data_IF_670277512128
#
_entry.id   IF_670277512128
#
_cell.length_a   1.000
_cell.length_b   1.000
_cell.length_c   1.000
_cell.angle_alpha   90.00
_cell.angle_beta   90.00
_cell.angle_gamma   90.00
#
_symmetry.space_group_name_H-M   'P 1'
#
loop_
_entity.id
_entity.type
_entity.pdbx_description
1 polymer ?
#
# COMPACT_ATOMS: atom_id res chain seq x y z
N UNK A 1 -6.70 -4.45 1.93
CA UNK A 1 -5.86 -3.52 2.12
C UNK A 1 -5.09 -4.07 3.34
N UNK A 2 -4.17 -3.29 4.14
CA UNK A 2 -2.86 -3.73 5.04
C UNK A 2 -2.70 -2.64 6.07
N UNK A 3 -2.13 -3.36 7.67
CA UNK A 3 -1.93 -2.63 8.33
C UNK A 3 -0.45 -2.85 8.46
N UNK A 4 -0.17 -0.99 8.92
CA UNK A 4 1.17 -0.65 8.38
C UNK A 4 1.38 -0.79 10.09
N UNK A 5 3.02 -1.02 10.99
CA UNK A 5 3.25 -0.53 12.41
C UNK A 5 4.35 0.30 12.33
N UNK A 6 4.05 1.26 12.84
CA UNK A 6 5.36 2.19 13.10
C UNK A 6 5.72 2.49 14.67
N UNK A 7 6.59 2.07 15.79
CA UNK A 7 6.39 1.45 16.90
C UNK A 7 5.18 1.52 17.71
N UNK A 8 4.28 2.05 18.40
CA UNK A 8 2.92 2.38 19.28
C UNK A 8 1.95 2.73 17.78
N UNK A 9 2.39 3.62 16.76
CA UNK A 9 1.68 3.93 15.75
C UNK A 9 0.91 2.84 15.38
N UNK A 10 -0.48 2.33 14.63
CA UNK A 10 -0.81 1.48 13.27
C UNK A 10 -1.49 2.43 12.38
N UNK A 11 -1.15 1.98 11.44
CA UNK A 11 -2.21 2.87 10.12
C UNK A 11 -2.73 1.95 9.36
N UNK A 12 -4.49 1.62 9.12
CA UNK A 12 -4.72 1.16 7.78
C UNK A 12 -4.50 1.67 6.70
N UNK A 13 -4.19 0.48 6.04
CA UNK A 13 -4.12 1.80 4.52
C UNK A 13 -5.00 0.71 3.50
N UNK A 14 -5.80 1.00 2.89
CA UNK A 14 -6.85 0.35 2.04
C UNK A 14 -6.49 0.38 0.20
N UNK A 15 -6.73 -0.31 -0.52
CA UNK A 15 -6.03 -0.46 -1.52
C UNK A 15 -6.99 0.21 -2.90
N UNK A 16 -6.47 0.58 -3.76
CA UNK A 16 -7.03 1.68 -4.41
C UNK A 16 -8.53 1.14 -5.25
N UNK A 17 -8.22 -0.19 -5.23
CA UNK A 17 -9.49 -1.14 -5.51
C UNK A 17 -9.54 -2.09 -4.86
N UNK A 18 -10.60 -3.22 -4.63
CA UNK A 18 -10.88 -4.46 -4.19
C UNK A 18 -10.05 -5.75 -4.77
N UNK A 19 -9.09 -6.54 -4.21
CA UNK A 19 -8.31 -7.10 -4.92
C UNK A 19 -9.19 -8.57 -5.03
N UNK A 20 -9.65 -9.16 -5.83
CA UNK A 20 -10.63 -10.33 -6.43
C UNK A 20 -9.20 -11.80 -6.15
N UNK A 21 -8.34 -11.61 -6.85
CA UNK A 21 -7.44 -12.97 -6.43
C UNK A 21 -5.91 -12.46 -5.66
N UNK A 22 -5.26 -13.14 -5.34
CA UNK A 22 -4.04 -13.00 -3.97
C UNK A 22 -2.82 -13.05 -5.30
N UNK A 23 -2.71 -13.14 -6.13
CA UNK A 23 -2.18 -12.89 -7.33
C UNK A 23 -1.91 -11.41 -7.63
N UNK A 24 -2.82 -10.80 -7.51
CA UNK A 24 -3.11 -9.12 -7.71
C UNK A 24 -2.40 -8.69 -6.50
N UNK A 25 -2.02 -9.20 -5.87
CA UNK A 25 -1.26 -8.46 -4.23
C UNK A 25 0.30 -7.74 -4.39
N UNK A 26 1.03 -8.36 -5.36
CA UNK A 26 2.34 -8.04 -5.53
C UNK A 26 2.42 -6.63 -6.45
N UNK A 27 1.55 -6.90 -7.72
CA UNK A 27 1.61 -5.54 -8.36
C UNK A 27 0.81 -4.29 -8.21
N UNK A 28 -0.31 -4.76 -6.98
CA UNK A 28 -1.03 -3.54 -6.53
C UNK A 28 0.12 -2.73 -4.88
N UNK A 29 0.92 -3.77 -4.14
CA UNK A 29 1.76 -2.92 -3.84
C UNK A 29 3.29 -2.29 -4.53
N UNK A 30 3.64 -2.59 -5.55
CA UNK A 30 4.51 -1.90 -6.38
C UNK A 30 3.66 -0.83 -7.16
N UNK A 31 2.50 -0.87 -7.11
CA UNK A 31 2.21 0.52 -7.67
C UNK A 31 2.21 1.93 -6.71
N UNK A 32 1.40 1.32 -5.74
CA UNK A 32 1.34 1.88 -4.06
C UNK A 32 2.59 2.64 -3.74
N UNK A 33 3.49 1.64 -3.69
CA UNK A 33 5.32 2.10 -3.52
C UNK A 33 5.66 3.70 -4.24
N UNK A 34 5.43 3.00 -5.56
CA UNK A 34 5.65 3.67 -6.68
C UNK A 34 5.18 4.93 -6.50
N UNK A 35 3.99 5.14 -6.39
CA UNK A 35 2.99 6.54 -5.97
C UNK A 35 3.56 7.86 -4.98
N UNK A 36 3.76 5.92 -3.71
CA UNK A 36 4.26 6.80 -2.34
C UNK A 36 5.94 7.54 -2.71
N UNK A 37 6.92 6.87 -3.18
CA UNK A 37 8.22 7.45 -3.59
C UNK A 37 7.74 8.79 -4.44
N UNK A 38 7.19 8.92 -5.35
CA UNK A 38 6.99 9.93 -6.56
C UNK A 38 6.37 10.94 -5.17
N UNK A 39 5.36 10.89 -4.14
CA UNK A 39 5.02 11.79 -3.61
C UNK A 39 6.20 12.37 -2.37
N UNK A 40 6.84 11.74 -2.49
CA UNK A 40 7.84 11.96 -1.03
C UNK A 40 8.82 12.97 -1.80
N UNK A 41 8.99 12.67 -3.14
CA UNK A 41 10.05 13.79 -4.25
C UNK A 41 10.01 15.31 -4.12
N UNK A 42 9.41 15.99 -3.35
CA UNK A 42 8.88 16.92 -3.00
C UNK A 42 8.51 17.51 -2.13
#
# INVERSE_FOLDING_TARGET
GMDLVSGDNVCRIFFPQPLVKASELRPALVEMARAGRAASAT
#
